data_IF_682315359795
#
_entry.id   IF_682315359795
#
_cell.length_a   1.000
_cell.length_b   1.000
_cell.length_c   1.000
_cell.angle_alpha   90.00
_cell.angle_beta   90.00
_cell.angle_gamma   90.00
#
_symmetry.space_group_name_H-M   'P 1'
#
loop_
_entity.id
_entity.type
_entity.pdbx_description
1 polymer ?
#
# COMPACT_ATOMS: atom_id res chain seq x y z
N UNK A 1 40.15 -71.44 40.68
CA UNK A 1 39.75 -72.75 40.87
C UNK A 1 38.86 -73.23 40.11
N UNK A 2 38.41 -73.57 39.04
CA UNK A 2 37.74 -73.97 38.00
C UNK A 2 37.10 -73.07 37.25
N UNK A 3 37.30 -73.15 36.00
CA UNK A 3 36.72 -73.25 34.43
C UNK A 3 35.09 -73.57 34.46
N UNK A 4 33.87 -72.49 34.04
CA UNK A 4 33.28 -73.53 33.05
C UNK A 4 32.38 -72.47 32.04
N UNK A 5 33.30 -72.40 30.55
CA UNK A 5 32.80 -72.33 29.27
C UNK A 5 31.57 -72.74 29.23
N UNK A 6 30.73 -72.14 28.22
CA UNK A 6 29.55 -72.39 27.94
C UNK A 6 29.23 -71.83 26.59
N UNK A 7 29.81 -72.18 25.62
CA UNK A 7 29.32 -72.35 23.88
C UNK A 7 28.37 -72.06 23.66
N UNK A 8 27.18 -71.26 22.91
CA UNK A 8 25.81 -71.36 22.82
C UNK A 8 25.83 -70.42 21.07
N UNK A 9 25.48 -71.65 20.69
CA UNK A 9 25.52 -71.53 18.79
C UNK A 9 25.02 -70.76 18.21
N UNK A 10 25.96 -70.37 17.09
CA UNK A 10 25.26 -69.37 15.87
C UNK A 10 24.16 -69.96 15.41
N UNK A 11 22.73 -69.67 15.24
CA UNK A 11 21.82 -69.70 14.72
C UNK A 11 21.75 -68.36 13.50
N UNK A 12 21.78 -68.50 12.17
CA UNK A 12 22.22 -67.52 11.41
C UNK A 12 20.62 -66.76 11.21
N UNK A 13 20.39 -65.93 10.72
CA UNK A 13 19.28 -64.79 10.49
C UNK A 13 19.25 -64.98 9.40
N UNK A 14 17.97 -64.98 8.45
CA UNK A 14 17.91 -64.87 6.95
C UNK A 14 17.99 -63.54 6.51
N UNK A 15 18.72 -63.49 5.68
CA UNK A 15 19.29 -61.93 4.86
C UNK A 15 17.97 -61.14 4.66
N UNK A 16 17.77 -59.89 5.30
CA UNK A 16 16.98 -59.09 4.81
C UNK A 16 17.14 -58.68 3.89
N UNK A 17 15.86 -58.38 2.56
CA UNK A 17 16.17 -58.01 1.46
C UNK A 17 16.22 -56.59 1.07
N UNK A 18 17.25 -56.13 0.44
CA UNK A 18 17.34 -54.58 1.03
C UNK A 18 15.87 -54.20 0.34
N UNK A 19 14.94 -53.12 1.09
CA UNK A 19 13.61 -52.21 1.33
C UNK A 19 14.44 -51.43 -0.12
N UNK A 20 13.41 -50.98 -0.87
CA UNK A 20 13.54 -49.95 -2.31
C UNK A 20 13.66 -49.08 -1.44
N UNK A 21 14.73 -48.06 -1.27
CA UNK A 21 14.94 -46.57 -0.85
C UNK A 21 15.27 -45.71 -1.97
N UNK A 22 14.56 -45.86 -3.22
CA UNK A 22 14.14 -45.09 -4.47
C UNK A 22 13.21 -44.19 -4.49
N UNK A 23 12.80 -44.06 -3.19
CA UNK A 23 11.23 -42.80 -4.03
C UNK A 23 11.67 -41.37 -3.48
N UNK A 24 12.45 -41.22 -2.27
CA UNK A 24 12.93 -39.63 -2.04
C UNK A 24 13.00 -38.57 -3.00
N UNK A 25 14.54 -39.30 -3.89
CA UNK A 25 14.51 -38.47 -4.96
C UNK A 25 13.57 -38.02 -6.43
N UNK A 26 12.85 -38.84 -6.82
CA UNK A 26 11.16 -38.37 -7.49
C UNK A 26 10.52 -37.44 -6.83
N UNK A 27 10.25 -37.14 -5.46
CA UNK A 27 9.44 -36.59 -4.88
C UNK A 27 9.88 -35.15 -4.84
N UNK A 28 11.63 -35.17 -4.04
CA UNK A 28 12.33 -33.53 -4.50
C UNK A 28 12.08 -33.55 -5.89
N UNK A 29 12.86 -33.64 -6.43
CA UNK A 29 12.76 -33.34 -7.83
C UNK A 29 11.08 -32.86 -8.55
N UNK A 30 10.19 -33.38 -8.36
CA UNK A 30 8.59 -33.13 -8.34
C UNK A 30 8.18 -31.71 -7.33
N UNK A 31 8.63 -32.02 -6.46
CA UNK A 31 8.35 -30.61 -5.57
C UNK A 31 9.75 -29.50 -5.83
N UNK A 32 10.82 -29.73 -6.47
CA UNK A 32 11.57 -28.62 -7.33
C UNK A 32 10.95 -27.91 -8.45
N UNK A 33 10.59 -28.89 -9.26
CA UNK A 33 9.98 -28.44 -10.31
C UNK A 33 8.64 -27.98 -10.45
N UNK A 34 7.78 -28.47 -9.36
CA UNK A 34 6.72 -27.46 -9.04
C UNK A 34 6.72 -26.38 -8.43
N UNK A 35 7.81 -26.24 -7.61
CA UNK A 35 8.34 -24.57 -7.11
C UNK A 35 8.91 -24.20 -8.49
N UNK A 36 9.56 -24.44 -9.38
CA UNK A 36 10.06 -23.73 -10.23
C UNK A 36 8.95 -23.22 -11.36
N UNK A 37 7.94 -24.11 -11.55
CA UNK A 37 7.00 -23.34 -12.56
C UNK A 37 6.14 -22.54 -11.87
N UNK A 38 5.97 -22.59 -10.67
CA UNK A 38 5.18 -21.58 -9.66
C UNK A 38 5.74 -19.89 -8.88
N UNK A 39 7.38 -20.27 -9.13
CA UNK A 39 8.52 -19.54 -8.65
C UNK A 39 8.26 -18.12 -9.76
N UNK A 40 7.75 -18.56 -10.91
CA UNK A 40 7.56 -17.84 -12.25
C UNK A 40 6.12 -16.84 -11.82
N UNK A 41 5.27 -16.96 -10.69
CA UNK A 41 4.24 -16.03 -10.77
C UNK A 41 4.02 -15.78 -9.63
N UNK A 42 4.40 -14.66 -9.71
CA UNK A 42 4.70 -13.11 -8.99
C UNK A 42 3.06 -13.38 -8.27
N UNK A 43 3.20 -13.16 -6.74
CA UNK A 43 1.50 -12.72 -5.97
C UNK A 43 1.09 -11.94 -7.20
N UNK A 44 -0.30 -12.01 -7.51
CA UNK A 44 -1.08 -11.36 -8.05
C UNK A 44 -1.44 -9.83 -7.71
N UNK A 45 -0.63 -8.96 -7.73
CA UNK A 45 -0.93 -7.61 -6.86
C UNK A 45 -1.68 -6.38 -8.08
N UNK A 46 -2.16 -5.69 -8.32
CA UNK A 46 -2.16 -4.84 -9.95
C UNK A 46 -1.70 -3.80 -9.13
N UNK A 47 -0.50 -3.54 -8.79
CA UNK A 47 0.13 -2.44 -8.67
C UNK A 47 1.83 -3.29 -8.86
N UNK A 48 3.05 -3.36 -8.96
CA UNK A 48 3.33 -3.80 -9.50
C UNK A 48 4.22 -4.38 -7.92
N UNK A 49 4.82 -3.54 -7.20
CA UNK A 49 4.81 -3.51 -5.61
C UNK A 49 4.12 -3.76 -4.34
N UNK A 50 3.04 -3.93 -5.12
CA UNK A 50 1.37 -3.89 -4.33
C UNK A 50 0.78 -2.70 -3.38
N UNK A 51 1.74 -1.35 -4.05
CA UNK A 51 1.40 0.12 -3.55
C UNK A 51 1.33 0.93 -4.82
N UNK A 52 0.12 1.82 -4.57
CA UNK A 52 0.66 2.48 -5.24
C UNK A 52 0.87 4.08 -5.20
N UNK A 53 1.02 4.88 -6.13
CA UNK A 53 1.68 6.19 -5.92
C UNK A 53 0.38 6.78 -4.68
N UNK A 54 -0.59 7.13 -5.47
CA UNK A 54 -1.47 7.69 -4.32
C UNK A 54 -2.09 7.28 -3.66
N UNK A 55 -1.95 7.29 -1.83
CA UNK A 55 -1.91 6.73 -0.96
C UNK A 55 -3.65 7.23 -0.53
N UNK A 56 -4.16 6.52 -1.07
CA UNK A 56 -6.04 6.88 -0.17
C UNK A 56 -5.76 7.63 0.91
N UNK A 57 -6.71 8.35 1.17
CA UNK A 57 -6.81 9.31 2.35
C UNK A 57 -5.88 10.67 2.67
N UNK A 58 -4.96 10.51 1.86
CA UNK A 58 -4.36 11.94 2.08
C UNK A 58 -5.12 13.13 2.04
N UNK A 59 -5.90 13.68 1.60
CA UNK A 59 -6.70 14.66 1.75
C UNK A 59 -7.88 14.12 3.01
N UNK A 60 -7.99 15.30 3.47
CA UNK A 60 -9.00 15.42 4.53
C UNK A 60 -9.75 16.67 4.95
N UNK A 61 -10.12 16.93 6.27
CA UNK A 61 -10.55 18.19 6.57
C UNK A 61 -9.95 19.50 5.82
N UNK A 62 -10.80 20.56 5.47
CA UNK A 62 -11.01 21.73 4.87
C UNK A 62 -9.72 21.29 3.60
N UNK A 63 -9.58 20.56 3.04
CA UNK A 63 -9.02 20.04 1.76
C UNK A 63 -8.80 21.31 0.60
N UNK A 64 -9.92 21.96 0.47
CA UNK A 64 -10.04 23.09 -0.93
C UNK A 64 -10.41 24.28 0.09
N UNK A 65 -9.71 24.73 1.27
CA UNK A 65 -9.86 25.81 1.54
C UNK A 65 -8.81 26.45 1.46
N UNK A 66 -8.42 27.36 0.82
CA UNK A 66 -7.49 28.79 0.62
C UNK A 66 -6.60 28.71 2.29
N UNK A 67 -5.32 28.15 2.39
CA UNK A 67 -4.38 28.73 3.22
C UNK A 67 -3.99 29.97 3.60
N UNK A 68 -3.98 30.41 4.46
CA UNK A 68 -2.79 32.11 4.90
C UNK A 68 -1.63 31.73 4.06
N UNK A 69 -0.92 33.06 3.63
CA UNK A 69 0.18 33.09 2.99
C UNK A 69 1.34 32.66 3.50
N UNK A 70 1.91 32.10 2.93
CA UNK A 70 3.63 31.86 3.77
C UNK A 70 3.52 30.77 4.01
N UNK A 71 5.35 30.32 4.53
CA UNK A 71 5.51 28.98 4.85
C UNK A 71 4.63 28.61 5.88
N UNK A 72 4.44 26.96 5.35
CA UNK A 72 3.78 26.61 6.27
C UNK A 72 4.62 24.18 6.62
N UNK A 73 3.88 23.94 7.54
CA UNK A 73 4.57 22.49 7.83
C UNK A 73 3.76 21.62 7.95
N UNK A 74 3.76 20.43 7.92
CA UNK A 74 3.20 19.31 8.21
C UNK A 74 4.26 18.14 8.34
N UNK A 75 3.47 17.33 9.45
CA UNK A 75 4.41 15.68 9.58
C UNK A 75 3.59 14.93 9.55
N UNK A 76 3.03 14.10 8.91
CA UNK A 76 1.69 13.30 9.10
C UNK A 76 2.41 11.86 9.53
N UNK A 77 2.24 10.97 10.52
CA UNK A 77 2.60 9.44 10.64
C UNK A 77 1.66 8.65 10.26
N UNK A 78 2.05 7.71 8.85
CA UNK A 78 0.84 6.47 8.74
C UNK A 78 1.31 5.33 9.20
N UNK A 79 0.24 4.82 9.72
CA UNK A 79 0.42 3.37 10.12
C UNK A 79 -0.41 2.80 9.54
N UNK A 80 -0.32 1.24 8.81
CA UNK A 80 -1.18 0.41 8.18
C UNK A 80 -0.90 -1.46 8.38
N UNK A 81 -1.70 -1.56 8.81
CA UNK A 81 -1.72 -3.39 8.93
C UNK A 81 -2.58 -3.93 7.91
N UNK A 82 -2.03 -4.30 6.53
CA UNK A 82 -2.87 -5.13 5.82
C UNK A 82 -2.86 -6.49 5.61
N UNK A 83 -3.62 -7.03 5.32
CA UNK A 83 -4.17 -8.86 4.98
C UNK A 83 -3.92 -8.89 3.62
N UNK A 84 -3.18 -9.62 2.87
CA UNK A 84 -4.13 -10.39 1.13
C UNK A 84 -3.43 -11.93 1.14
N UNK A 85 -4.27 -12.48 0.00
CA UNK A 85 -3.62 -13.36 -0.32
C UNK A 85 -4.29 -14.09 -1.60
N UNK A 86 -3.57 -15.38 -2.27
CA UNK A 86 -4.20 -15.73 -2.99
C UNK A 86 -4.12 -17.55 -3.62
N UNK A 87 -4.68 -17.49 -4.10
CA UNK A 87 -5.21 -19.31 -3.84
C UNK A 87 -5.38 -19.63 -5.95
N UNK A 88 -4.05 -20.07 -6.45
CA UNK A 88 -3.73 -20.50 -7.54
C UNK A 88 -3.83 -22.05 -7.87
N UNK A 89 -4.97 -22.85 -8.72
CA UNK A 89 -4.59 -24.44 -9.03
C UNK A 89 -3.86 -24.40 -10.19
N UNK A 90 -3.20 -25.36 -10.55
CA UNK A 90 -2.54 -25.71 -11.93
C UNK A 90 -2.94 -27.40 -11.79
N UNK A 91 -3.25 -27.77 -13.27
CA UNK A 91 -2.90 -29.01 -13.44
C UNK A 91 -2.41 -29.38 -14.72
N UNK A 92 -1.12 -29.88 -14.78
CA UNK A 92 -0.22 -30.55 -15.91
C UNK A 92 -0.28 -31.39 -16.06
N UNK A 93 -0.60 -32.28 -17.29
CA UNK A 93 0.10 -33.50 -18.09
C UNK A 93 1.13 -33.56 -17.86
N UNK A 94 1.79 -34.81 -17.45
CA UNK A 94 3.54 -35.12 -17.17
C UNK A 94 3.53 -35.53 -18.90
N UNK A 95 4.29 -35.20 -20.03
CA UNK A 95 4.70 -35.39 -21.10
C UNK A 95 5.65 -37.09 -21.20
N UNK A 96 6.25 -37.27 -20.34
CA UNK A 96 6.77 -38.42 -20.49
C UNK A 96 5.24 -39.43 -19.63
N UNK A 97 4.21 -39.29 -19.60
CA UNK A 97 2.83 -40.02 -18.34
C UNK A 97 1.89 -39.23 -18.81
N UNK A 98 1.46 -39.61 -20.00
CA UNK A 98 -0.01 -38.96 -20.88
C UNK A 98 -1.15 -39.34 -20.04
N UNK A 99 -1.48 -40.15 -19.39
CA UNK A 99 -2.60 -40.23 -18.12
C UNK A 99 -2.17 -40.39 -16.86
N UNK A 100 -1.15 -39.33 -16.26
CA UNK A 100 -0.96 -38.80 -14.90
C UNK A 100 -0.70 -37.41 -15.05
N UNK A 101 -2.30 -36.68 -14.33
CA UNK A 101 -2.06 -35.40 -14.13
C UNK A 101 -1.11 -35.10 -12.97
N UNK A 102 -0.44 -33.67 -12.75
CA UNK A 102 0.37 -33.18 -11.88
C UNK A 102 -1.05 -32.08 -11.43
N UNK A 103 -1.40 -32.33 -10.33
CA UNK A 103 -2.48 -31.33 -9.36
C UNK A 103 -1.39 -30.42 -8.97
N UNK A 104 -1.85 -29.37 -8.72
CA UNK A 104 -0.95 -28.45 -7.51
C UNK A 104 -1.39 -27.00 -7.13
N UNK A 105 -1.62 -27.00 -6.24
CA UNK A 105 -2.54 -25.76 -5.41
C UNK A 105 -1.52 -24.74 -4.67
N UNK A 106 -1.22 -23.34 -4.78
CA UNK A 106 -0.69 -22.77 -4.49
C UNK A 106 -1.63 -21.74 -3.36
N UNK A 107 -1.73 -21.80 -2.41
CA UNK A 107 -2.10 -20.86 -1.10
C UNK A 107 -1.20 -20.00 -0.50
N UNK A 108 -1.31 -18.41 -0.36
CA UNK A 108 -0.15 -17.55 -0.19
C UNK A 108 -1.04 -16.74 0.70
N UNK A 109 -0.68 -16.33 1.94
CA UNK A 109 -1.09 -15.23 2.72
C UNK A 109 0.06 -14.60 2.93
N UNK A 110 -0.33 -12.93 2.87
CA UNK A 110 0.30 -11.94 2.91
C UNK A 110 0.10 -10.88 3.68
N UNK A 111 1.34 -10.41 4.67
CA UNK A 111 1.17 -9.62 5.87
C UNK A 111 1.87 -8.38 5.85
N UNK A 112 1.47 -7.40 5.60
CA UNK A 112 1.98 -5.86 5.90
C UNK A 112 1.89 -5.09 6.40
N UNK A 113 3.09 -4.40 7.16
CA UNK A 113 2.98 -3.52 8.60
C UNK A 113 3.72 -2.79 7.84
N UNK A 114 3.36 -1.50 8.09
CA UNK A 114 3.88 0.31 7.02
C UNK A 114 4.11 0.75 8.34
N UNK A 115 5.07 1.71 8.71
CA UNK A 115 5.13 3.12 9.39
C UNK A 115 6.12 3.90 8.79
N UNK A 116 5.30 5.06 8.00
CA UNK A 116 5.92 6.02 7.15
C UNK A 116 5.48 7.40 8.35
N UNK A 117 6.69 8.08 8.22
CA UNK A 117 6.56 9.62 8.10
C UNK A 117 6.27 10.05 7.39
N UNK A 118 5.50 11.41 6.99
CA UNK A 118 5.71 11.99 5.56
C UNK A 118 5.49 13.59 6.19
N UNK A 119 6.84 14.37 5.89
CA UNK A 119 6.94 15.18 6.23
C UNK A 119 6.52 16.72 4.91
N UNK A 120 6.33 17.42 5.27
CA UNK A 120 5.39 18.44 4.40
C UNK A 120 5.78 19.61 4.33
N UNK A 121 7.00 20.73 3.99
CA UNK A 121 6.98 22.12 3.46
C UNK A 121 6.12 22.21 2.69
N UNK A 122 5.00 23.69 2.64
CA UNK A 122 4.56 24.09 1.66
C UNK A 122 4.88 25.78 1.66
N UNK A 123 3.88 26.69 0.91
CA UNK A 123 4.68 27.68 0.96
C UNK A 123 2.97 28.28 0.08
N UNK A 124 2.45 28.91 0.35
CA UNK A 124 1.46 29.70 0.08
C UNK A 124 1.62 31.13 -0.61
N UNK A 125 1.73 31.75 -1.70
CA UNK A 125 1.48 32.81 -2.32
C UNK A 125 0.75 33.60 -1.79
N UNK A 126 1.45 35.04 -1.30
CA UNK A 126 0.51 36.21 -0.96
C UNK A 126 -0.27 36.59 -2.05
N UNK A 127 0.32 36.57 -3.11
CA UNK A 127 -0.08 37.23 -4.19
C UNK A 127 -1.46 36.19 -4.99
N UNK A 128 -2.35 36.32 -5.05
CA UNK A 128 -3.82 36.18 -6.02
C UNK A 128 -3.43 35.65 -7.32
N UNK A 129 -3.61 34.63 -7.73
CA UNK A 129 -3.57 33.66 -8.89
C UNK A 129 -5.38 33.72 -9.29
N UNK A 130 -5.37 33.95 -10.60
CA UNK A 130 -6.62 33.74 -11.36
C UNK A 130 -8.01 33.87 -10.09
N UNK A 131 -7.56 34.91 -9.22
CA UNK A 131 -8.79 35.14 -8.03
C UNK A 131 -8.82 34.48 -6.85
N UNK A 132 -7.20 33.04 -6.97
CA UNK A 132 -7.38 31.75 -5.77
C UNK A 132 -5.76 32.20 -5.44
N UNK A 133 -5.42 31.09 -4.59
CA UNK A 133 -4.46 31.20 -3.51
C UNK A 133 -3.70 30.08 -4.25
N UNK A 134 -2.23 30.36 -4.88
CA UNK A 134 -1.54 29.24 -5.11
C UNK A 134 -0.73 28.86 -3.95
N UNK A 135 -0.66 27.33 -3.58
CA UNK A 135 0.19 26.81 -2.40
C UNK A 135 0.92 25.50 -3.70
N UNK A 136 2.25 25.32 -3.07
CA UNK A 136 3.70 24.41 -3.42
C UNK A 136 3.56 23.50 -2.23
N UNK A 137 3.18 22.44 -2.72
CA UNK A 137 3.92 21.23 -1.34
C UNK A 137 4.95 20.57 -1.87
N UNK A 138 5.96 20.05 -0.79
CA UNK A 138 6.60 18.85 -1.02
C UNK A 138 6.27 17.53 -0.15
N UNK A 139 5.92 16.90 -0.59
CA UNK A 139 5.70 15.29 -0.11
C UNK A 139 6.61 14.55 0.18
N UNK A 140 7.50 14.52 1.57
CA UNK A 140 8.72 13.75 1.61
C UNK A 140 8.83 12.19 2.88
N UNK A 141 8.32 11.53 2.27
CA UNK A 141 8.02 10.10 2.59
C UNK A 141 9.13 9.26 3.58
N UNK A 142 9.37 8.97 4.32
CA UNK A 142 10.66 8.45 5.32
C UNK A 142 9.80 7.26 6.26
N UNK A 143 10.26 6.25 6.52
CA UNK A 143 9.83 5.24 7.39
C UNK A 143 10.07 3.58 6.97
N UNK A 144 9.36 2.86 6.88
CA UNK A 144 10.18 1.69 6.53
C UNK A 144 8.63 0.60 6.41
N UNK A 145 8.59 -0.91 5.96
CA UNK A 145 7.58 -1.81 5.68
C UNK A 145 8.17 -2.85 6.05
N UNK A 146 7.52 -4.06 6.60
CA UNK A 146 7.44 -5.22 6.96
C UNK A 146 6.78 -5.93 5.71
N UNK A 147 6.95 -7.04 4.81
CA UNK A 147 6.18 -7.73 4.47
C UNK A 147 6.44 -9.22 4.96
N UNK A 148 5.14 -10.16 4.99
CA UNK A 148 5.66 -11.33 5.25
C UNK A 148 4.91 -12.00 4.34
N UNK A 149 4.80 -13.39 3.75
CA UNK A 149 4.67 -14.16 2.88
C UNK A 149 4.81 -15.46 3.61
N UNK A 150 3.27 -16.58 3.36
CA UNK A 150 3.79 -17.45 3.88
C UNK A 150 2.74 -18.53 2.52
N UNK A 151 3.51 -19.24 1.79
CA UNK A 151 3.11 -19.97 0.88
C UNK A 151 2.72 -21.50 1.50
N UNK A 152 1.71 -21.98 0.70
CA UNK A 152 1.49 -23.44 1.14
C UNK A 152 1.13 -24.22 -0.05
N UNK A 153 2.36 -25.18 -0.59
CA UNK A 153 2.25 -25.65 -2.33
C UNK A 153 1.52 -27.12 -1.80
N UNK A 154 -0.04 -27.43 -2.03
CA UNK A 154 -0.39 -28.77 -1.92
C UNK A 154 -0.31 -29.37 -3.54
N UNK A 155 -0.30 -30.45 -3.75
CA UNK A 155 -0.33 -31.70 -5.14
C UNK A 155 -0.66 -32.77 -5.02
N UNK A 156 -1.07 -33.44 -6.15
CA UNK A 156 -1.22 -34.92 -6.04
C UNK A 156 -0.83 -35.12 -7.36
N UNK A 157 -0.26 -36.23 -7.31
CA UNK A 157 0.27 -37.18 -8.83
C UNK A 157 0.08 -38.21 -8.66
N UNK A 158 -1.50 -38.62 -9.64
CA UNK A 158 -2.05 -40.03 -9.43
C UNK A 158 -2.56 -40.27 -7.60
N UNK A 159 -2.26 -41.28 -7.24
CA UNK A 159 -2.95 -41.17 -5.75
C UNK A 159 -1.69 -40.99 -4.97
N UNK A 160 -0.59 -39.98 -4.84
CA UNK A 160 0.45 -39.58 -3.91
C UNK A 160 0.11 -38.30 -4.23
N UNK A 161 -0.25 -37.85 -2.65
CA UNK A 161 -0.31 -36.61 -2.35
C UNK A 161 1.00 -36.26 -1.48
N UNK A 162 1.27 -34.56 -2.40
CA UNK A 162 2.76 -33.92 -1.42
C UNK A 162 2.18 -32.46 -0.94
N UNK A 163 2.72 -32.12 0.07
CA UNK A 163 2.44 -30.95 0.84
C UNK A 163 3.83 -30.17 1.31
N UNK A 164 3.88 -29.02 1.34
CA UNK A 164 5.28 -28.54 1.28
C UNK A 164 4.80 -26.74 1.87
N UNK A 165 5.29 -26.28 2.93
CA UNK A 165 5.27 -24.64 3.46
C UNK A 165 6.64 -23.95 3.54
N UNK A 166 6.73 -22.78 3.26
CA UNK A 166 7.18 -22.27 2.77
C UNK A 166 7.20 -20.50 3.28
N UNK A 167 7.94 -19.87 4.39
CA UNK A 167 7.71 -18.73 4.70
C UNK A 167 8.86 -17.92 4.53
N UNK A 168 8.53 -16.65 3.76
CA UNK A 168 9.30 -15.54 3.29
C UNK A 168 8.81 -14.21 4.13
N UNK A 169 10.39 -13.45 4.38
CA UNK A 169 9.99 -11.76 4.99
C UNK A 169 10.92 -10.95 4.82
N UNK A 170 10.14 -9.90 4.65
CA UNK A 170 11.52 -8.62 3.98
C UNK A 170 10.64 -7.42 4.62
N UNK A 171 12.12 -6.79 5.39
CA UNK A 171 11.79 -5.76 5.99
C UNK A 171 12.84 -4.17 5.81
N UNK A 172 12.19 -3.36 4.96
CA UNK A 172 12.86 -1.97 4.56
C UNK A 172 12.65 -0.89 5.38
N UNK A 173 13.95 -0.10 6.12
CA UNK A 173 13.69 1.37 6.58
C UNK A 173 14.65 2.09 5.96
N UNK A 174 13.82 3.17 4.81
CA UNK A 174 14.43 4.10 3.84
C UNK A 174 13.56 5.35 3.69
N UNK A 175 14.06 5.99 2.55
CA UNK A 175 12.86 7.04 2.38
C UNK A 175 12.06 6.65 0.44
N UNK A 176 10.80 6.90 0.61
CA UNK A 176 9.95 6.73 -0.81
C UNK A 176 9.85 7.93 -1.45
N UNK A 177 9.58 7.98 -2.74
CA UNK A 177 9.72 9.08 -3.86
C UNK A 177 9.14 10.26 -2.76
N UNK A 178 9.64 11.54 -3.09
CA UNK A 178 9.42 12.94 -2.99
C UNK A 178 8.05 12.95 -4.01
N UNK A 179 6.92 13.96 -3.88
CA UNK A 179 6.40 14.18 -4.13
C UNK A 179 5.47 15.87 -4.41
N UNK A 180 6.25 16.57 -5.53
CA UNK A 180 5.67 17.87 -5.47
C UNK A 180 4.20 18.12 -5.79
N UNK A 181 3.63 18.94 -4.91
CA UNK A 181 2.08 19.52 -6.00
C UNK A 181 2.08 20.40 -5.64
N UNK A 182 1.19 21.23 -6.94
CA UNK A 182 0.44 22.86 -7.28
C UNK A 182 -0.67 22.63 -6.69
N UNK A 183 -1.27 23.12 -5.94
CA UNK A 183 -2.66 23.31 -5.90
C UNK A 183 -3.08 25.46 -6.05
N UNK A 184 -4.13 25.23 -6.42
CA UNK A 184 -4.75 26.49 -6.83
C UNK A 184 -6.05 26.73 -6.08
N UNK A 185 -6.72 27.30 -5.07
CA UNK A 185 -7.80 27.04 -4.36
C UNK A 185 -8.15 28.87 -4.28
N UNK A 186 -9.87 28.64 -4.42
CA UNK A 186 -10.50 29.73 -4.21
C UNK A 186 -11.50 29.60 -3.28
N UNK A 187 -11.82 30.70 -2.67
CA UNK A 187 -12.95 30.59 -1.70
C UNK A 187 -14.16 31.84 -1.85
N UNK A 188 -15.16 31.08 -2.26
CA UNK A 188 -16.52 31.64 -2.69
C UNK A 188 -17.52 31.73 -1.39
N UNK A 189 -17.54 32.22 -0.53
CA UNK A 189 -18.05 32.41 1.29
C UNK A 189 -17.39 31.10 1.71
N UNK A 190 -19.13 30.13 1.69
CA UNK A 190 -18.78 29.04 2.24
C UNK A 190 -17.82 27.70 1.50
N UNK A 191 -17.72 28.14 0.06
CA UNK A 191 -17.70 27.09 -0.92
C UNK A 191 -16.19 27.25 -1.22
N UNK A 192 -15.56 26.13 -0.80
CA UNK A 192 -13.92 26.11 -1.65
C UNK A 192 -13.80 25.26 -2.40
N UNK A 193 -12.90 25.95 -3.42
CA UNK A 193 -12.40 24.79 -4.85
C UNK A 193 -11.19 24.83 -4.45
N UNK A 194 -10.43 23.60 -5.30
CA UNK A 194 -9.35 23.53 -5.57
C UNK A 194 -8.88 22.63 -6.92
N UNK A 195 -7.96 23.10 -7.77
CA UNK A 195 -7.63 22.42 -8.63
C UNK A 195 -5.93 21.61 -7.94
N UNK A 196 -5.85 20.51 -8.47
CA UNK A 196 -4.32 20.47 -8.53
C UNK A 196 -3.46 19.47 -9.23
N UNK A 197 -2.83 19.30 -8.99
CA UNK A 197 -1.39 18.39 -9.87
C UNK A 197 -0.65 18.04 -9.31
N UNK A 198 -0.32 16.84 -9.11
CA UNK A 198 0.99 16.12 -7.98
C UNK A 198 1.66 15.32 -9.29
N UNK A 199 3.22 15.26 -8.66
CA UNK A 199 3.80 14.74 -9.78
C UNK A 199 4.77 13.59 -8.25
N UNK A 200 5.27 12.28 -8.71
CA UNK A 200 5.82 11.16 -8.18
C UNK A 200 7.20 11.29 -8.48
N UNK A 201 8.46 11.77 -8.06
CA UNK A 201 9.43 11.48 -8.56
C UNK A 201 10.24 10.26 -8.16
N UNK A 202 11.09 8.95 -8.93
CA UNK A 202 11.16 7.59 -8.52
C UNK A 202 12.77 8.01 -8.25
N UNK A 203 12.95 8.44 -7.09
CA UNK A 203 14.09 8.38 -6.49
C UNK A 203 14.18 8.01 -4.78
N UNK A 204 13.17 7.12 -4.28
CA UNK A 204 13.02 6.45 -3.44
C UNK A 204 13.86 5.03 -3.34
N UNK A 205 14.00 5.23 -2.37
CA UNK A 205 14.77 3.26 -1.96
C UNK A 205 13.79 2.06 -2.98
N UNK A 206 14.09 2.03 -3.97
CA UNK A 206 13.52 0.78 -4.90
C UNK A 206 14.68 -0.50 -5.52
N UNK A 207 13.92 -1.87 -5.21
CA UNK A 207 15.00 -2.51 -5.85
C UNK A 207 13.93 -3.94 -6.54
N UNK A 208 13.73 -4.47 -7.72
CA UNK A 208 12.81 -4.76 -8.00
C UNK A 208 12.84 -6.60 -7.90
N UNK A 209 13.63 -7.37 -7.28
CA UNK A 209 14.42 -8.04 -6.49
C UNK A 209 13.83 -8.17 -4.93
N UNK A 210 13.56 -7.42 -4.84
CA UNK A 210 12.85 -7.46 -2.72
C UNK A 210 11.53 -7.26 -3.14
N UNK A 211 10.79 -7.87 -2.04
CA UNK A 211 8.96 -8.16 -1.55
C UNK A 211 8.88 -6.40 -0.96
N UNK A 212 9.52 -5.85 -0.48
CA UNK A 212 9.44 -4.35 0.09
C UNK A 212 10.19 -3.46 -0.67
N UNK A 213 9.44 -2.30 -0.96
CA UNK A 213 9.77 -1.09 -1.54
C UNK A 213 9.52 0.10 -0.79
N UNK A 214 9.91 1.08 -0.84
CA UNK A 214 9.16 2.69 -0.44
C UNK A 214 9.24 3.37 -1.15
N UNK A 215 10.38 3.26 -2.83
CA UNK A 215 9.94 3.81 -3.83
C UNK A 215 9.32 2.93 -5.26
N UNK A 216 8.97 3.48 -5.68
CA UNK A 216 7.81 2.83 -6.79
C UNK A 216 8.68 2.35 -8.21
N UNK A 217 10.16 2.94 -8.18
CA UNK A 217 10.74 3.04 -9.30
C UNK A 217 10.28 3.42 -10.75
N UNK A 218 9.19 4.35 -10.55
CA UNK A 218 8.09 4.60 -11.71
C UNK A 218 8.16 6.38 -11.44
N UNK A 219 7.92 7.18 -12.40
CA UNK A 219 7.51 8.16 -12.25
C UNK A 219 6.18 8.08 -12.57
N UNK A 220 5.29 9.16 -11.61
CA UNK A 220 3.51 9.02 -11.70
C UNK A 220 3.24 10.90 -11.70
N UNK A 221 2.14 10.75 -12.42
CA UNK A 221 1.49 12.26 -12.10
C UNK A 221 -0.18 12.04 -12.30
N UNK A 222 -0.24 12.73 -10.60
CA UNK A 222 -1.79 12.69 -10.77
C UNK A 222 -2.61 14.26 -10.42
N UNK A 223 -3.43 14.45 -11.12
CA UNK A 223 -3.92 16.02 -11.22
C UNK A 223 -5.51 15.73 -10.93
N UNK A 224 -5.88 16.48 -10.14
CA UNK A 224 -7.41 16.13 -9.61
C UNK A 224 -7.82 17.83 -9.42
N UNK A 225 -9.27 17.65 -8.79
CA UNK A 225 -10.21 18.88 -8.20
C UNK A 225 -10.50 18.10 -7.00
N UNK A 226 -11.00 19.85 -6.22
CA UNK A 226 -11.20 19.43 -4.58
C UNK A 226 -12.41 20.32 -4.09
N UNK A 227 -13.23 20.03 -3.33
CA UNK A 227 -14.68 21.02 -3.10
C UNK A 227 -14.43 20.96 -1.63
N UNK A 228 -14.76 21.87 -0.86
CA UNK A 228 -15.13 21.81 0.53
C UNK A 228 -16.13 23.11 0.77
N UNK A 229 -16.93 22.61 1.50
CA UNK A 229 -17.97 23.06 2.05
C UNK A 229 -17.32 23.63 3.51
N UNK A 230 -17.40 24.93 3.70
CA UNK A 230 -17.40 24.71 5.50
C UNK A 230 -18.20 25.96 6.24
N UNK A 231 -18.79 26.00 6.93
CA UNK A 231 -19.70 27.11 7.48
C UNK A 231 -19.34 27.13 8.34
N UNK A 232 -18.35 28.09 9.26
CA UNK A 232 -18.05 28.74 10.50
C UNK A 232 -18.98 28.84 11.46
N UNK A 233 -20.39 29.07 10.98
CA UNK A 233 -21.44 29.68 12.07
C UNK A 233 -21.80 28.26 12.74
N UNK A 234 -22.08 27.23 11.91
CA UNK A 234 -22.53 26.26 11.98
C UNK A 234 -21.79 25.01 12.42
N UNK A 235 -20.53 25.14 11.89
CA UNK A 235 -19.77 24.37 12.31
C UNK A 235 -19.03 23.43 11.64
N UNK A 236 -20.09 23.11 10.37
CA UNK A 236 -20.44 21.86 9.70
C UNK A 236 -19.19 22.27 8.95
N UNK A 237 -19.05 20.71 8.16
CA UNK A 237 -17.60 20.85 7.00
C UNK A 237 -17.90 19.60 6.43
N UNK A 238 -17.65 20.06 5.07
CA UNK A 238 -17.77 18.79 4.07
C UNK A 238 -16.95 18.56 3.14
N UNK A 239 -15.66 18.01 2.84
CA UNK A 239 -14.56 17.77 1.65
C UNK A 239 -14.72 16.78 1.09
N UNK A 240 -14.79 16.68 -0.99
CA UNK A 240 -14.26 15.92 -1.61
C UNK A 240 -13.40 16.28 -2.27
N UNK A 241 -12.41 15.12 -2.02
CA UNK A 241 -11.11 15.24 -3.32
C UNK A 241 -10.94 14.11 -4.90
N UNK A 242 -11.18 14.65 -6.04
CA UNK A 242 -11.18 13.24 -6.82
C UNK A 242 -9.82 13.99 -7.56
N UNK A 243 -9.40 12.39 -8.32
CA UNK A 243 -8.18 12.82 -8.95
C UNK A 243 -7.72 11.94 -10.28
N UNK A 244 -6.65 12.09 -10.77
CA UNK A 244 -6.65 10.65 -11.76
C UNK A 244 -5.03 10.34 -11.70
N UNK A 245 -4.51 9.18 -11.72
CA UNK A 245 -2.48 9.16 -11.30
C UNK A 245 -2.81 8.28 -12.87
N UNK A 246 -2.05 8.69 -13.76
CA UNK A 246 -0.72 8.70 -14.44
C UNK A 246 0.28 7.79 -14.22
N UNK A 247 0.79 6.44 -14.67
CA UNK A 247 2.12 5.83 -14.16
C UNK A 247 2.58 5.95 -15.47
N UNK A 248 4.08 5.98 -14.98
CA UNK A 248 4.84 5.59 -16.26
C UNK A 248 5.43 4.43 -16.28
N UNK A 249 5.90 3.96 -17.20
CA UNK A 249 6.55 2.76 -17.17
C UNK A 249 7.96 2.53 -16.60
N UNK A 250 8.12 1.58 -15.99
CA UNK A 250 8.84 1.22 -14.83
C UNK A 250 10.43 0.69 -15.62
N UNK A 251 11.39 1.54 -15.89
CA UNK A 251 12.37 1.15 -16.42
C UNK A 251 13.17 -0.24 -16.05
N UNK A 252 12.89 -0.60 -14.74
CA UNK A 252 13.72 -1.76 -14.26
C UNK A 252 12.98 -3.24 -14.90
N UNK A 253 12.01 -3.47 -15.19
CA UNK A 253 10.78 -4.05 -15.19
C UNK A 253 10.33 -4.27 -16.10
N UNK A 254 9.97 -3.24 -17.06
CA UNK A 254 9.05 -2.74 -18.21
C UNK A 254 7.58 -3.02 -17.62
N UNK A 255 7.36 -2.99 -16.50
CA UNK A 255 5.98 -2.92 -16.00
C UNK A 255 5.37 -1.47 -15.98
N UNK A 256 3.96 -1.54 -16.09
CA UNK A 256 3.21 -0.26 -16.30
C UNK A 256 1.93 -0.17 -15.66
N UNK A 257 1.61 0.31 -14.27
CA UNK A 257 0.38 0.22 -13.92
C UNK A 257 -0.59 0.95 -14.69
N UNK A 258 -2.01 0.64 -14.69
CA UNK A 258 -3.10 1.49 -15.06
C UNK A 258 -2.91 2.69 -14.74
N UNK A 259 -4.05 3.62 -15.29
CA UNK A 259 -4.93 4.82 -14.54
C UNK A 259 -5.48 4.45 -13.62
N UNK A 260 -5.16 4.85 -12.66
CA UNK A 260 -5.83 5.34 -11.55
C UNK A 260 -6.88 5.91 -10.85
N UNK A 261 -7.83 5.84 -10.65
CA UNK A 261 -9.06 6.46 -10.09
C UNK A 261 -9.34 6.65 -8.56
N UNK A 262 -9.27 7.81 -8.28
CA UNK A 262 -9.46 8.18 -6.79
C UNK A 262 -10.01 9.12 -5.50
N UNK A 263 -10.72 8.94 -4.62
CA UNK A 263 -11.54 10.26 -4.21
C UNK A 263 -11.73 9.98 -2.52
N UNK A 264 -11.03 11.31 -1.97
CA UNK A 264 -11.19 11.15 -0.54
C UNK A 264 -12.05 11.73 -0.26
N UNK A 265 -13.30 11.24 1.10
CA UNK A 265 -14.00 12.43 1.24
C UNK A 265 -13.76 12.25 3.10
N UNK A 266 -14.80 13.84 3.59
CA UNK A 266 -14.73 13.89 4.49
C UNK A 266 -15.82 14.11 4.87
N UNK A 267 -16.39 14.33 6.21
CA UNK A 267 -17.40 15.40 6.73
C UNK A 267 -17.26 15.63 8.33
N UNK A 268 -17.29 16.27 8.87
CA UNK A 268 -17.05 17.08 10.22
C UNK A 268 -17.67 18.23 10.76
N UNK A 269 -17.47 18.33 11.94
CA UNK A 269 -18.41 19.37 12.79
C UNK A 269 -17.49 20.18 14.07
N UNK A 270 -17.16 21.09 13.69
CA UNK A 270 -16.44 21.98 14.73
C UNK A 270 -17.59 21.76 15.79
N UNK A 271 -17.33 21.20 17.19
CA UNK A 271 -18.03 21.62 18.44
C UNK A 271 -18.01 22.62 19.45
N UNK A 272 -16.08 23.13 19.07
CA UNK A 272 -15.94 24.34 19.19
C UNK A 272 -15.12 25.07 18.11
N UNK A 273 -14.73 26.25 18.42
CA UNK A 273 -13.48 26.76 17.33
C UNK A 273 -12.43 26.06 17.31
N UNK A 274 -12.01 25.03 17.85
CA UNK A 274 -10.81 24.59 18.00
C UNK A 274 -10.94 23.01 18.20
N UNK A 275 -12.12 22.46 18.19
CA UNK A 275 -12.49 20.59 18.20
C UNK A 275 -13.44 20.35 17.43
N UNK A 276 -12.93 19.76 16.39
CA UNK A 276 -14.19 18.95 15.78
C UNK A 276 -14.18 17.64 15.46
N UNK A 277 -15.01 16.80 14.87
CA UNK A 277 -15.58 15.00 15.10
C UNK A 277 -15.93 15.40 13.68
N UNK A 278 -15.24 14.11 13.22
CA UNK A 278 -16.48 13.73 11.82
C UNK A 278 -15.99 12.57 11.75
N UNK A 279 -16.42 12.27 10.27
CA UNK A 279 -16.43 10.46 9.27
C UNK A 279 -15.14 10.75 7.99
N UNK A 280 -14.17 10.04 7.91
CA UNK A 280 -13.60 10.07 6.91
C UNK A 280 -14.23 8.90 5.67
N UNK A 281 -13.60 8.67 4.81
CA UNK A 281 -13.52 7.97 3.34
C UNK A 281 -12.85 7.56 2.10
N UNK A 282 -12.76 6.55 1.82
CA UNK A 282 -11.47 7.10 0.28
C UNK A 282 -12.85 5.80 -0.57
N UNK A 283 -12.04 5.92 -1.60
CA UNK A 283 -12.18 5.48 -3.16
C UNK A 283 -10.72 5.24 -3.85
N UNK A 284 -10.40 3.43 -3.91
CA UNK A 284 -9.10 4.21 -4.82
C UNK A 284 -9.92 2.73 -5.94
N UNK A 285 -9.90 3.14 -7.33
CA UNK A 285 -9.77 2.01 -8.82
C UNK A 285 -9.11 2.37 -9.75
N UNK A 286 -8.03 0.74 -10.06
CA UNK A 286 -7.56 1.29 -11.35
C UNK A 286 -8.84 0.90 -12.36
N UNK A 287 -8.55 2.24 -13.32
CA UNK A 287 -9.53 2.00 -14.35
C UNK A 287 -8.93 1.09 -16.05
N UNK A 288 -7.87 1.22 -15.98
CA UNK A 288 -7.31 0.26 -17.02
C UNK A 288 -6.52 -0.71 -16.41
N UNK A 289 -6.32 -1.89 -17.27
CA UNK A 289 -5.07 -2.85 -16.76
C UNK A 289 -3.87 -2.62 -17.10
N UNK A 290 -3.01 -3.41 -16.16
CA UNK A 290 -1.28 -3.37 -16.19
C UNK A 290 -0.75 -3.62 -17.49
N UNK A 291 0.00 -3.00 -17.96
CA UNK A 291 0.30 -3.37 -19.44
C UNK A 291 2.55 -3.32 -19.35
N UNK A 292 2.94 -3.66 -20.35
CA UNK A 292 4.30 -4.12 -20.68
C UNK A 292 4.83 -5.19 -20.45
N UNK A 293 6.06 -5.38 -20.77
CA UNK A 293 6.52 -6.95 -20.78
C UNK A 293 6.44 -7.64 -19.61
N UNK A 294 6.57 -6.96 -18.73
CA UNK A 294 6.37 -7.25 -17.28
C UNK A 294 5.54 -7.49 -16.51
N UNK A 295 4.21 -7.74 -16.60
CA UNK A 295 3.07 -7.66 -16.74
C UNK A 295 2.44 -8.90 -17.04
N UNK A 296 3.70 -9.81 -16.54
CA UNK A 296 3.52 -11.35 -16.96
C UNK A 296 1.91 -12.05 -16.48
N UNK A 297 1.55 -11.58 -15.19
CA UNK A 297 0.12 -11.95 -15.11
C UNK A 297 -0.99 -12.12 -15.15
N UNK A 298 -1.50 -10.64 -16.08
CA UNK A 298 -2.56 -10.31 -17.17
C UNK A 298 -2.60 -9.08 -16.56
N UNK A 299 -3.84 -8.41 -16.83
CA UNK A 299 -4.11 -7.08 -16.84
C UNK A 299 -4.85 -6.94 -15.32
N UNK A 300 -4.12 -6.64 -14.92
CA UNK A 300 -5.56 -6.84 -13.14
C UNK A 300 -6.06 -5.44 -13.16
N UNK A 301 -6.60 -4.86 -12.27
CA UNK A 301 -7.15 -3.78 -12.12
C UNK A 301 -7.60 -3.87 -10.56
N UNK A 302 -6.83 -3.17 -10.09
CA UNK A 302 -7.18 -2.94 -8.20
C UNK A 302 -8.36 -2.20 -7.77
N UNK A 303 -9.08 -2.45 -6.30
CA UNK A 303 -9.64 -1.46 -5.74
C UNK A 303 -9.90 -1.56 -4.81
N UNK A 304 -10.06 -0.57 -3.56
CA UNK A 304 -10.67 -0.56 -2.41
C UNK A 304 -11.30 0.45 -2.42
N UNK A 305 -11.79 0.37 -1.24
CA UNK A 305 -12.78 1.81 -0.26
C UNK A 305 -12.37 1.44 1.27
N UNK A 306 -12.74 2.28 1.93
CA UNK A 306 -12.30 2.97 3.23
C UNK A 306 -13.18 3.61 3.99
N UNK A 307 -13.39 3.72 4.99
CA UNK A 307 -14.48 4.51 5.88
C UNK A 307 -13.80 4.55 7.46
N UNK A 308 -14.22 5.70 8.51
CA UNK A 308 -13.63 5.48 9.40
C UNK A 308 -13.96 6.98 10.67
N UNK A 309 -13.80 7.32 11.52
CA UNK A 309 -13.79 8.37 12.33
C UNK A 309 -12.36 8.94 11.96
N UNK A 310 -12.76 10.59 12.30
CA UNK A 310 -12.15 11.82 12.57
C UNK A 310 -12.03 12.42 13.71
N UNK A 311 -10.85 12.54 14.47
CA UNK A 311 -10.99 13.99 15.40
C UNK A 311 -9.79 14.77 15.37
N UNK A 312 -10.32 16.05 15.54
CA UNK A 312 -9.12 17.12 15.52
C UNK A 312 -9.39 18.73 16.50
N UNK A 313 -8.35 18.61 16.36
CA UNK A 313 -7.94 20.13 17.40
C UNK A 313 -6.77 20.91 16.94
N UNK A 314 -7.65 22.29 16.75
CA UNK A 314 -6.77 23.82 16.39
C UNK A 314 -6.18 24.17 17.69
N UNK A 315 -5.23 24.67 17.71
CA UNK A 315 -4.61 25.62 18.90
C UNK A 315 -3.36 26.71 18.69
N UNK A 316 -3.61 27.81 19.01
CA UNK A 316 -2.27 28.70 18.41
C UNK A 316 -0.76 28.29 18.80
N UNK A 317 -0.02 28.77 18.26
CA UNK A 317 1.74 28.41 18.65
C UNK A 317 2.22 29.79 18.56
N UNK A 318 2.25 30.66 19.26
CA UNK A 318 2.15 32.46 19.18
C UNK A 318 1.95 33.07 18.10
N UNK A 319 2.09 33.21 16.71
CA UNK A 319 1.40 33.97 15.68
C UNK A 319 1.25 33.23 14.52
N UNK A 320 1.17 31.71 15.15
CA UNK A 320 1.06 30.35 13.77
C UNK A 320 -0.68 29.98 14.26
N UNK A 321 -0.70 28.78 13.85
CA UNK A 321 -1.76 28.08 14.44
C UNK A 321 -1.54 26.77 13.78
N UNK A 322 -1.32 26.12 15.12
CA UNK A 322 -1.10 24.52 15.06
C UNK A 322 -2.54 23.80 14.87
N UNK A 323 -2.55 22.61 13.99
CA UNK A 323 -3.48 21.60 14.17
C UNK A 323 -2.57 20.20 14.66
N UNK A 324 -3.59 19.54 15.15
CA UNK A 324 -3.26 17.90 15.14
C UNK A 324 -4.81 17.10 15.09
N UNK A 325 -4.86 16.06 14.08
CA UNK A 325 -6.14 15.40 13.75
C UNK A 325 -5.38 13.91 13.45
N UNK A 326 -6.12 13.20 14.29
CA UNK A 326 -6.40 11.64 14.28
C UNK A 326 -7.58 10.99 13.06
N UNK A 327 -7.00 10.01 12.26
CA UNK A 327 -8.28 9.67 11.52
C UNK A 327 -7.63 7.93 11.41
N UNK A 328 -8.61 7.39 11.42
CA UNK A 328 -8.98 5.93 11.28
C UNK A 328 -9.46 5.74 10.06
N UNK A 329 -9.09 4.37 9.48
CA UNK A 329 -9.69 3.86 8.17
C UNK A 329 -10.07 2.62 8.30
N UNK A 330 -10.83 1.57 8.39
CA UNK A 330 -11.02 0.08 7.71
C UNK A 330 -11.12 0.34 5.91
N UNK A 331 -10.77 -0.72 5.76
CA UNK A 331 -10.82 -1.01 4.20
C UNK A 331 -11.52 -2.45 4.05
N UNK A 332 -12.49 -2.22 3.00
CA UNK A 332 -13.30 -2.92 2.46
C UNK A 332 -13.39 -3.12 1.22
N UNK A 333 -13.94 -3.86 0.32
CA UNK A 333 -14.30 -4.01 -1.13
C UNK A 333 -12.98 -3.95 -1.57
N UNK A 334 -11.86 -5.07 -1.44
CA UNK A 334 -10.48 -4.71 -1.91
C UNK A 334 -10.46 -5.92 -3.01
N UNK A 335 -9.50 -5.89 -3.83
CA UNK A 335 -10.10 -6.62 -4.92
C UNK A 335 -8.35 -6.40 -5.77
N UNK A 336 -8.14 -7.40 -6.00
CA UNK A 336 -6.07 -7.96 -6.63
C UNK A 336 -5.31 -6.55 -5.42
N UNK A 337 -5.66 -6.81 -4.42
CA UNK A 337 -4.78 -5.71 -3.52
C UNK A 337 -5.08 -6.10 -1.87
N UNK A 338 -4.01 -5.86 -1.13
CA UNK A 338 -3.93 -6.16 0.42
C UNK A 338 -4.88 -5.17 1.20
N UNK A 339 -5.60 -5.96 1.77
CA UNK A 339 -6.55 -5.05 2.62
C UNK A 339 -6.52 -4.76 4.28
N UNK A 340 -6.86 -3.70 4.65
CA UNK A 340 -6.72 -4.27 6.66
C UNK A 340 -7.64 -2.83 7.35
N UNK A 341 -6.45 -2.23 7.73
CA UNK A 341 -6.64 -0.88 8.40
C UNK A 341 -5.59 0.11 8.33
N UNK A 342 -5.89 1.19 8.42
CA UNK A 342 -4.64 2.20 8.92
C UNK A 342 -5.43 3.26 9.46
N UNK A 343 -4.39 4.13 9.72
CA UNK A 343 -4.24 5.58 10.83
C UNK A 343 -3.71 6.75 10.26
N UNK A 344 -3.98 7.91 10.14
CA UNK A 344 -2.91 9.03 10.02
C UNK A 344 -3.23 10.05 11.43
N UNK A 345 -2.15 9.82 11.86
CA UNK A 345 -1.77 11.51 13.03
C UNK A 345 -1.22 11.95 12.15
N UNK A 346 -1.95 13.56 12.18
CA UNK A 346 -1.44 14.89 11.44
C UNK A 346 -1.14 15.53 12.21
N UNK A 347 0.35 16.53 12.06
CA UNK A 347 0.49 17.70 12.90
C UNK A 347 0.86 18.57 11.76
N UNK A 348 0.57 19.86 11.80
CA UNK A 348 0.47 21.20 11.49
C UNK A 348 0.79 22.31 11.54
N UNK A 349 1.83 22.84 11.33
CA UNK A 349 1.54 24.55 11.69
C UNK A 349 1.72 25.37 10.10
N UNK A 350 0.72 26.39 10.47
CA UNK A 350 0.16 27.08 9.42
C UNK A 350 0.48 28.44 10.12
N UNK A 351 0.80 29.82 8.85
CA UNK A 351 0.69 31.38 9.50
C UNK A 351 -1.09 31.47 9.84
N UNK A 352 -1.02 32.36 11.05
CA UNK A 352 -2.40 33.25 11.19
C UNK A 352 -2.40 34.51 9.91
N UNK A 353 -3.90 34.61 9.64
CA UNK A 353 -3.98 35.59 8.59
C UNK A 353 -4.48 36.47 9.30
N UNK A 354 -3.19 37.34 8.95
CA UNK A 354 -3.24 38.69 10.01
C UNK A 354 -4.67 39.40 9.38
N UNK A 355 -5.50 39.79 9.91
CA UNK A 355 -6.79 40.52 10.11
C UNK A 355 -6.46 41.81 9.27
N UNK A 356 -6.26 42.77 8.45
CA UNK A 356 -5.78 44.07 8.50
C UNK A 356 -6.18 45.00 9.53
N UNK A 357 -5.32 45.56 10.34
CA UNK A 357 -5.62 46.68 11.30
C UNK A 357 -6.47 47.54 10.05
N UNK A 358 -7.67 47.80 10.25
CA UNK A 358 -8.38 49.16 10.03
C UNK A 358 -7.60 50.42 10.58
N UNK A 359 -6.83 50.82 9.80
CA UNK A 359 -6.41 52.20 10.53
C UNK A 359 -7.60 53.30 10.39
N UNK A 360 -7.86 53.57 11.86
CA UNK A 360 -9.24 54.58 11.88
C UNK A 360 -8.85 55.49 11.43
#
# INVERSE_FOLDING_TARGET
MVHNSLALDSEGWPPVAPSARRRPRLLVLVSVMAFATLSGQRSSSADESGASFWSPGTFANLAAVPGPPGWSFNATYFHATLAGGSNVATAVVLPLFPRTTLRVQLDSDIKTNVDIAILTPAYTLATPIWGGRLDFKLFIPVGGARTQIDALVTGALGPIGFSTQNSISDTLRSFGDPAPQLSLKWNEGVNNFMVYSRGGIPVGDYNPDRIVNLGDGHASWDNGFGYTYFNATTGFEFSAVSGLTYNFTNPHTDYQNGIDWHVDLEASRFLTKQFYVGAVGYTFNQLTGDTGSGATDGPFISRISAVGPEVGYLFPVGEMQGSLSLRGYWEFAAQNRSSGWNTWLAFSITPTEKIPKVVK
#
